data_IF_010503989436
#
_entry.id   IF_010503989436
#
_cell.length_a   1.000
_cell.length_b   1.000
_cell.length_c   1.000
_cell.angle_alpha   90.00
_cell.angle_beta   90.00
_cell.angle_gamma   90.00
#
_symmetry.space_group_name_H-M   'P 1'
#
loop_
_entity.id
_entity.type
_entity.pdbx_description
1 polymer ?
#
# COMPACT_ATOMS: atom_id res chain seq x y z
N UNK A 1 25.99 10.57 55.38
CA UNK A 1 24.84 9.97 54.47
C UNK A 1 25.06 11.31 53.49
N UNK A 2 25.39 12.15 53.54
CA UNK A 2 25.88 13.68 52.29
C UNK A 2 26.13 12.93 51.09
N UNK A 3 27.91 12.38 51.51
CA UNK A 3 28.90 12.09 50.28
C UNK A 3 27.86 10.92 49.51
N UNK A 4 27.41 9.93 49.98
CA UNK A 4 26.28 8.37 49.44
C UNK A 4 25.22 9.33 48.19
N UNK A 5 24.58 10.06 48.64
CA UNK A 5 23.92 10.77 47.87
C UNK A 5 24.46 11.54 46.47
N UNK A 6 25.50 12.15 46.32
CA UNK A 6 26.19 12.59 45.66
C UNK A 6 27.06 11.57 44.51
N UNK A 7 27.28 10.51 45.10
CA UNK A 7 28.49 9.13 44.03
C UNK A 7 26.54 8.46 43.39
N UNK A 8 25.79 8.39 43.70
CA UNK A 8 24.44 8.20 43.29
C UNK A 8 24.05 8.98 42.31
N UNK A 9 24.12 10.10 42.40
CA UNK A 9 23.67 11.38 41.19
C UNK A 9 24.59 11.27 40.54
N UNK A 10 25.80 11.69 40.64
CA UNK A 10 27.04 11.19 39.61
C UNK A 10 26.58 9.73 38.70
N UNK A 11 26.28 8.66 39.11
CA UNK A 11 25.99 7.64 38.40
C UNK A 11 25.22 7.42 37.70
N UNK A 12 23.46 8.18 37.99
CA UNK A 12 22.91 8.41 37.12
C UNK A 12 22.99 9.00 35.94
N UNK A 13 24.05 10.44 36.26
CA UNK A 13 23.90 11.25 34.34
C UNK A 13 24.54 10.39 33.94
N UNK A 14 25.89 9.55 34.45
CA UNK A 14 26.69 8.75 33.45
C UNK A 14 25.69 7.96 32.40
N UNK A 15 24.68 7.44 33.05
CA UNK A 15 23.46 6.08 31.64
C UNK A 15 23.22 6.68 30.86
N UNK A 16 23.14 8.27 30.81
CA UNK A 16 22.18 8.90 29.50
C UNK A 16 22.84 9.22 28.44
N UNK A 17 24.18 8.84 28.42
CA UNK A 17 25.62 9.54 27.64
C UNK A 17 25.78 8.12 26.35
N UNK A 18 25.20 7.31 26.54
CA UNK A 18 24.67 6.19 25.09
C UNK A 18 23.26 6.34 24.11
N UNK A 19 23.04 7.98 24.13
CA UNK A 19 21.78 7.63 22.92
C UNK A 19 22.56 8.39 22.02
N UNK A 20 23.14 7.92 21.26
CA UNK A 20 23.46 8.52 19.85
C UNK A 20 22.48 7.36 18.98
N UNK A 21 21.83 7.63 18.49
CA UNK A 21 21.14 7.05 17.68
C UNK A 21 22.35 6.92 16.28
N UNK A 22 22.47 5.45 15.67
CA UNK A 22 22.90 5.91 14.34
C UNK A 22 22.32 6.19 13.21
N UNK A 23 22.29 7.52 12.62
CA UNK A 23 21.90 8.04 11.65
C UNK A 23 21.91 6.88 10.47
N UNK A 24 20.51 6.31 10.46
CA UNK A 24 20.54 5.25 9.80
C UNK A 24 20.07 6.15 8.00
N UNK A 25 21.26 5.98 7.25
CA UNK A 25 21.28 6.73 5.80
C UNK A 25 19.85 5.43 4.92
N UNK A 26 19.12 6.40 4.75
CA UNK A 26 17.75 6.14 4.21
C UNK A 26 18.81 5.47 2.35
N UNK A 27 18.27 4.36 2.32
CA UNK A 27 18.12 3.88 1.24
C UNK A 27 18.11 4.60 -0.35
N UNK A 28 18.85 4.49 -1.05
CA UNK A 28 18.18 6.14 -2.24
C UNK A 28 16.94 4.99 -2.95
N UNK A 29 15.77 5.86 -2.60
CA UNK A 29 14.36 5.45 -3.41
C UNK A 29 14.48 5.33 -4.95
N UNK A 30 14.87 4.47 -5.55
CA UNK A 30 14.84 4.17 -6.97
C UNK A 30 13.19 4.03 -7.29
N UNK A 31 12.59 4.91 -8.33
CA UNK A 31 11.12 5.08 -8.48
C UNK A 31 11.47 4.36 -9.82
N UNK A 32 10.50 3.64 -9.65
CA UNK A 32 9.73 2.52 -10.95
C UNK A 32 8.85 2.90 -11.63
N UNK A 33 8.11 4.26 -11.32
CA UNK A 33 7.33 5.08 -11.78
C UNK A 33 7.22 5.68 -13.61
N UNK A 34 8.78 5.65 -13.83
CA UNK A 34 9.06 6.03 -15.13
C UNK A 34 9.41 5.04 -16.02
N UNK A 35 9.98 4.86 -16.78
CA UNK A 35 10.35 4.11 -17.85
C UNK A 35 11.94 3.57 -17.81
N UNK A 36 12.65 4.97 -17.22
CA UNK A 36 14.21 4.97 -16.66
C UNK A 36 13.87 4.69 -15.20
N UNK A 37 14.58 3.45 -14.49
CA UNK A 37 14.32 3.86 -12.99
C UNK A 37 15.30 5.12 -12.93
N UNK A 38 14.91 5.93 -11.83
CA UNK A 38 15.86 7.06 -11.75
C UNK A 38 15.67 7.28 -10.34
N UNK A 39 16.53 8.10 -9.73
CA UNK A 39 17.05 8.25 -8.28
C UNK A 39 15.63 9.73 -7.83
N UNK A 40 15.00 9.19 -7.00
CA UNK A 40 13.84 10.21 -6.44
C UNK A 40 14.37 11.67 -6.42
N UNK A 41 15.90 11.98 -6.03
CA UNK A 41 16.21 13.30 -6.28
C UNK A 41 16.44 13.75 -8.08
N UNK A 42 16.53 13.19 -8.56
CA UNK A 42 16.78 13.43 -10.22
C UNK A 42 15.63 13.54 -10.64
N UNK A 43 14.20 13.24 -10.63
CA UNK A 43 13.09 13.53 -10.91
C UNK A 43 12.42 14.84 -10.98
N UNK A 44 12.09 15.61 -12.27
CA UNK A 44 11.85 16.87 -11.82
C UNK A 44 10.10 16.84 -11.37
N UNK A 45 9.80 15.70 -11.62
CA UNK A 45 7.93 15.74 -11.20
C UNK A 45 7.31 15.53 -10.04
N UNK A 46 6.29 16.14 -9.76
CA UNK A 46 5.84 16.16 -8.80
C UNK A 46 5.40 14.26 -8.12
N UNK A 47 6.39 14.18 -7.42
CA UNK A 47 5.96 12.38 -6.56
C UNK A 47 6.07 12.39 -5.40
N UNK A 48 4.69 11.85 -4.85
CA UNK A 48 4.47 11.82 -3.84
C UNK A 48 4.63 10.05 -3.36
N UNK A 49 5.41 9.75 -2.39
CA UNK A 49 5.84 8.25 -2.19
C UNK A 49 5.15 8.30 -0.70
N UNK A 50 4.66 6.58 -0.37
CA UNK A 50 3.83 6.42 0.59
C UNK A 50 4.93 4.99 0.94
N UNK A 51 5.71 4.98 2.00
CA UNK A 51 7.00 4.07 2.09
C UNK A 51 6.06 2.99 3.01
N UNK A 52 6.95 1.71 3.04
CA UNK A 52 6.66 0.81 4.08
C UNK A 52 6.34 0.94 5.15
N UNK A 53 7.31 2.09 5.63
CA UNK A 53 7.00 2.58 7.18
C UNK A 53 5.78 3.27 7.49
N UNK A 54 5.67 4.05 6.56
CA UNK A 54 4.20 4.96 6.08
C UNK A 54 3.05 4.28 6.60
N UNK A 55 3.19 3.15 5.30
CA UNK A 55 1.91 2.06 5.54
C UNK A 55 1.97 1.58 6.57
N UNK A 56 3.04 1.01 7.52
CA UNK A 56 3.25 0.13 8.42
C UNK A 56 2.39 1.01 10.16
N UNK A 57 2.74 2.11 10.33
CA UNK A 57 2.48 3.25 10.63
C UNK A 57 1.22 3.89 10.87
N UNK A 58 0.75 3.52 9.89
CA UNK A 58 -0.87 4.17 9.29
C UNK A 58 -2.04 2.98 10.11
N UNK A 59 -3.36 3.53 10.25
CA UNK A 59 -4.25 3.26 10.59
C UNK A 59 -5.31 2.84 9.35
N UNK A 60 -4.28 2.12 7.80
CA UNK A 60 -4.92 2.17 6.99
C UNK A 60 -5.44 0.52 6.60
N UNK A 61 -6.50 0.41 6.20
CA UNK A 61 -6.66 -1.30 6.37
C UNK A 61 -6.46 -1.89 4.81
N UNK A 62 -6.62 -0.72 3.84
CA UNK A 62 -6.35 -0.70 3.03
C UNK A 62 -5.71 0.17 1.71
N UNK A 63 -5.54 0.06 0.44
CA UNK A 63 -4.54 1.38 -0.75
C UNK A 63 -5.50 2.37 -0.17
N UNK A 64 -7.01 2.45 -0.56
CA UNK A 64 -8.08 3.09 -0.67
C UNK A 64 -7.95 4.43 0.88
N UNK A 65 -7.51 3.93 1.62
CA UNK A 65 -7.22 4.88 2.82
C UNK A 65 -5.64 5.24 2.81
N UNK A 66 -4.85 4.50 2.25
CA UNK A 66 -3.81 5.57 2.19
C UNK A 66 -3.38 6.43 1.10
N UNK A 67 -4.41 6.15 0.11
CA UNK A 67 -4.63 7.38 -0.84
C UNK A 67 -5.24 8.43 -0.29
N UNK A 68 -6.44 8.43 0.25
CA UNK A 68 -6.87 9.13 1.19
C UNK A 68 -6.09 10.18 1.66
N UNK A 69 -4.68 10.19 2.62
CA UNK A 69 -4.42 11.09 3.00
C UNK A 69 -3.41 11.44 2.68
N UNK A 70 -3.05 11.24 1.08
CA UNK A 70 -2.56 11.79 0.37
C UNK A 70 -3.55 13.07 -0.44
N UNK A 71 -2.48 14.53 0.04
CA UNK A 71 -3.03 15.94 -0.54
C UNK A 71 -3.05 15.63 -2.31
N UNK A 72 -4.54 16.36 -3.13
CA UNK A 72 -4.72 16.32 -4.57
C UNK A 72 -4.76 14.58 -4.77
N UNK A 73 -5.10 13.66 -3.87
CA UNK A 73 -6.03 12.62 -4.20
C UNK A 73 -7.13 12.43 -3.46
N UNK A 74 -8.04 12.07 -4.38
CA UNK A 74 -9.33 11.94 -4.12
C UNK A 74 -10.23 10.40 -4.13
N UNK A 75 -10.39 10.29 -3.44
CA UNK A 75 -11.26 8.26 -3.74
C UNK A 75 -12.36 8.31 -2.95
N UNK A 76 -13.23 8.67 -3.71
CA UNK A 76 -14.91 8.25 -3.15
C UNK A 76 -14.72 7.24 -2.90
N UNK A 77 -15.51 6.23 -2.31
CA UNK A 77 -15.92 5.41 -1.78
C UNK A 77 -17.38 5.39 -1.84
N UNK A 78 -17.53 4.06 -2.16
CA UNK A 78 -19.30 3.53 -2.41
C UNK A 78 -19.35 2.41 -1.26
N UNK A 79 -19.84 2.77 -0.62
CA UNK A 79 -20.03 1.40 0.89
C UNK A 79 -18.65 1.78 1.73
N UNK A 80 -18.48 0.71 2.98
CA UNK A 80 -17.80 0.33 3.66
C UNK A 80 -16.22 -0.09 3.30
N UNK A 81 -15.39 -0.35 4.28
CA UNK A 81 -14.11 -0.79 4.18
C UNK A 81 -13.82 -2.47 2.64
N UNK A 82 -14.40 -2.23 1.93
CA UNK A 82 -14.21 -3.27 1.27
C UNK A 82 -15.87 -3.05 -0.28
N UNK A 83 -15.92 -2.08 -0.50
CA UNK A 83 -16.87 -1.78 -1.38
C UNK A 83 -16.23 -1.03 -2.75
N UNK A 84 -16.94 -0.46 -3.36
CA UNK A 84 -16.05 0.00 -4.71
C UNK A 84 -15.65 1.49 -4.29
N UNK A 85 -14.87 1.95 -4.86
CA UNK A 85 -13.77 2.88 -4.48
C UNK A 85 -13.66 3.31 -6.18
N UNK A 86 -13.66 4.87 -6.60
CA UNK A 86 -13.26 5.53 -7.61
C UNK A 86 -12.20 6.90 -7.12
N UNK A 87 -10.79 6.79 -7.89
CA UNK A 87 -9.74 7.10 -7.70
C UNK A 87 -9.74 8.53 -8.82
N UNK A 88 -9.56 9.57 -8.10
CA UNK A 88 -9.69 11.27 -8.68
C UNK A 88 -8.30 11.41 -8.27
N UNK A 89 -7.06 12.65 -9.35
CA UNK A 89 -6.01 13.24 -9.09
C UNK A 89 -6.50 14.54 -9.30
N UNK A 90 -6.34 15.71 -8.52
CA UNK A 90 -6.80 17.04 -8.56
C UNK A 90 -7.80 17.36 -9.54
N UNK A 91 -8.52 16.78 -9.00
CA UNK A 91 -10.38 17.06 -9.85
C UNK A 91 -10.05 16.68 -11.00
N UNK A 92 -9.60 15.69 -12.22
CA UNK A 92 -9.69 14.89 -13.15
C UNK A 92 -10.98 13.86 -12.79
N UNK A 93 -11.44 13.21 -13.85
CA UNK A 93 -11.84 11.86 -13.83
C UNK A 93 -11.69 10.76 -13.09
N UNK A 94 -12.42 9.30 -12.92
CA UNK A 94 -11.96 8.01 -12.66
C UNK A 94 -11.20 7.44 -13.92
N UNK A 95 -11.52 7.40 -15.13
CA UNK A 95 -10.99 7.14 -16.59
C UNK A 95 -9.42 7.91 -16.28
N UNK A 96 -9.26 9.17 -15.39
CA UNK A 96 -8.15 9.67 -16.29
C UNK A 96 -7.15 9.62 -15.42
N UNK A 97 -7.12 8.98 -14.32
CA UNK A 97 -6.58 8.23 -13.45
C UNK A 97 -5.64 6.74 -13.78
N UNK A 98 -4.33 6.53 -14.16
CA UNK A 98 -3.93 5.47 -13.98
C UNK A 98 -3.34 4.60 -12.90
N UNK A 99 -3.88 3.39 -12.47
CA UNK A 99 -3.47 2.62 -11.85
C UNK A 99 -2.10 1.64 -12.31
N UNK A 100 -1.00 1.38 -11.66
CA UNK A 100 -0.08 0.50 -11.92
C UNK A 100 0.38 -0.59 -10.99
N UNK A 101 0.27 -1.87 -11.19
CA UNK A 101 1.03 -2.25 -10.35
C UNK A 101 2.27 -2.77 -10.90
N UNK A 102 3.37 -2.85 -9.99
CA UNK A 102 4.94 -2.85 -10.45
C UNK A 102 5.20 -2.29 -12.10
N UNK A 103 4.34 -1.78 -11.68
CA UNK A 103 4.47 -0.52 -13.67
C UNK A 103 4.03 -1.26 -14.46
N UNK A 104 3.21 -2.63 -14.22
CA UNK A 104 1.55 -3.19 -15.20
C UNK A 104 0.28 -2.10 -15.04
N UNK A 105 -0.47 -1.46 -16.15
CA UNK A 105 -1.31 -1.07 -15.88
C UNK A 105 -2.30 -1.96 -15.46
N UNK A 106 -3.00 -1.60 -14.50
CA UNK A 106 -4.58 -2.46 -14.24
C UNK A 106 -5.28 -1.42 -15.03
N UNK A 107 -6.21 -2.00 -15.53
CA UNK A 107 -7.22 -1.51 -16.47
C UNK A 107 -8.26 -2.24 -16.34
N UNK A 108 -9.71 -1.89 -16.26
CA UNK A 108 -11.05 -2.78 -16.62
C UNK A 108 -11.53 -2.36 -17.79
N UNK A 109 -11.52 -3.60 -18.44
CA UNK A 109 -11.96 -3.24 -20.32
C UNK A 109 -13.90 -3.04 -19.76
N UNK A 110 -14.58 -3.13 -19.22
CA UNK A 110 -15.96 -2.90 -18.91
C UNK A 110 -16.56 -1.48 -18.44
N UNK A 111 -15.34 -1.06 -17.23
CA UNK A 111 -15.46 0.27 -16.53
C UNK A 111 -14.22 0.84 -15.41
N UNK A 112 -14.36 1.75 -15.28
CA UNK A 112 -12.55 2.37 -14.72
C UNK A 112 -13.33 2.49 -13.41
N UNK A 113 -14.46 2.12 -12.84
CA UNK A 113 -15.05 2.05 -11.94
C UNK A 113 -14.81 0.79 -11.16
N UNK A 114 -14.43 -0.08 -11.68
CA UNK A 114 -13.45 -1.71 -11.28
C UNK A 114 -12.03 -1.66 -10.77
N UNK A 115 -11.54 -0.32 -11.43
CA UNK A 115 -10.00 -0.57 -11.23
C UNK A 115 -9.37 -0.41 -10.28
N UNK A 116 -10.08 0.17 -9.12
CA UNK A 116 -9.08 -0.27 -7.56
C UNK A 116 -10.29 -1.62 -6.84
N UNK A 117 -11.03 -2.74 -6.93
CA UNK A 117 -11.57 -3.20 -6.62
C UNK A 117 -10.37 -4.95 -6.76
N UNK A 118 -9.26 -4.82 -7.88
CA UNK A 118 -8.23 -5.47 -7.92
C UNK A 118 -6.78 -5.18 -7.00
N UNK A 119 -7.37 -4.07 -6.31
CA UNK A 119 -6.02 -3.41 -5.92
C UNK A 119 -5.28 -4.74 -4.40
N UNK A 120 -4.18 -5.08 -4.46
CA UNK A 120 -3.63 -5.49 -3.27
C UNK A 120 -3.86 -4.92 -2.29
N UNK A 121 -3.47 -6.19 -0.91
CA UNK A 121 -3.13 -6.27 0.23
C UNK A 121 -2.21 -4.88 0.79
N UNK A 122 -2.23 -4.10 1.60
CA UNK A 122 -1.22 -3.69 2.17
C UNK A 122 0.03 -4.67 2.47
N UNK A 123 -0.08 -5.25 3.22
CA UNK A 123 1.08 -5.89 3.60
C UNK A 123 1.81 -6.46 2.61
N UNK A 124 1.93 -6.81 1.31
CA UNK A 124 2.47 -7.16 0.36
C UNK A 124 3.32 -6.20 -0.56
N UNK A 125 2.83 -4.69 -0.20
CA UNK A 125 3.22 -3.20 -0.52
C UNK A 125 4.55 -3.08 -0.27
N UNK A 126 5.87 -2.67 -1.00
CA UNK A 126 6.97 -2.14 -0.73
C UNK A 126 6.29 -0.42 -0.53
N UNK A 127 5.94 0.09 -1.23
CA UNK A 127 5.40 1.56 -1.46
C UNK A 127 4.58 2.19 -2.66
N UNK A 128 4.06 3.02 -2.59
CA UNK A 128 3.14 3.44 -3.56
C UNK A 128 3.39 5.18 -3.78
N UNK A 129 3.69 5.09 -5.28
CA UNK A 129 4.45 6.04 -6.14
C UNK A 129 3.09 6.79 -6.44
N UNK A 130 2.83 7.90 -6.32
CA UNK A 130 2.21 8.85 -7.10
C UNK A 130 2.39 10.46 -7.68
N UNK A 131 2.28 9.89 -8.98
CA UNK A 131 2.67 10.86 -10.09
C UNK A 131 1.45 12.18 -10.01
N UNK A 132 1.66 12.92 -9.67
CA UNK A 132 0.74 14.06 -9.81
C UNK A 132 1.14 15.04 -10.99
N UNK A 133 0.13 15.37 -12.30
CA UNK A 133 -0.34 15.73 -13.44
C UNK A 133 -0.17 14.84 -14.55
N UNK A 134 0.19 15.41 -15.73
CA UNK A 134 0.34 14.31 -17.26
C UNK A 134 1.31 13.59 -17.33
N UNK A 135 1.06 12.29 -17.21
CA UNK A 135 2.14 11.36 -17.24
C UNK A 135 1.63 10.29 -18.58
N UNK A 136 0.66 10.55 -19.27
CA UNK A 136 0.19 10.01 -20.62
C UNK A 136 1.32 9.84 -21.57
N UNK A 137 2.08 10.88 -21.64
CA UNK A 137 3.49 10.41 -22.35
C UNK A 137 4.54 9.46 -22.48
N UNK A 138 3.90 9.01 -20.74
CA UNK A 138 5.30 8.05 -20.26
C UNK A 138 4.18 6.65 -20.24
N UNK A 139 2.94 6.52 -19.91
CA UNK A 139 2.51 5.66 -19.35
C UNK A 139 1.25 5.81 -20.26
N UNK A 140 0.98 6.00 -21.53
CA UNK A 140 -0.39 6.19 -22.01
C UNK A 140 -1.40 6.62 -21.87
N UNK A 141 -2.55 6.04 -22.72
CA UNK A 141 -3.86 6.58 -22.32
C UNK A 141 -4.20 6.08 -20.43
N UNK A 142 -5.33 6.64 -20.07
CA UNK A 142 -5.82 6.86 -18.61
C UNK A 142 -4.58 7.84 -17.59
N UNK A 143 -3.58 8.21 -18.44
CA UNK A 143 -2.76 8.80 -17.13
C UNK A 143 -2.53 10.33 -17.16
N UNK A 144 -3.96 10.68 -17.49
CA UNK A 144 -4.11 12.18 -18.23
C UNK A 144 -3.76 13.18 -16.50
N UNK A 145 -4.66 13.10 -15.74
CA UNK A 145 -4.19 13.82 -14.60
C UNK A 145 -2.89 13.45 -13.27
N UNK A 146 -3.32 11.82 -13.40
CA UNK A 146 -1.86 11.29 -12.95
C UNK A 146 -1.61 10.05 -13.03
N UNK A 147 -0.85 9.26 -12.00
CA UNK A 147 -0.54 7.98 -11.84
C UNK A 147 -0.30 7.08 -10.87
N UNK A 148 -0.34 6.21 -10.40
CA UNK A 148 -0.46 5.74 -8.92
C UNK A 148 0.36 4.07 -9.43
N UNK A 149 1.70 3.81 -8.82
CA UNK A 149 2.30 2.72 -8.78
C UNK A 149 2.43 2.12 -7.44
N UNK A 150 1.34 1.13 -7.38
CA UNK A 150 1.75 -0.14 -6.48
C UNK A 150 3.24 -0.49 -6.41
N UNK A 151 3.98 -0.95 -5.89
CA UNK A 151 5.24 -1.69 -5.89
C UNK A 151 5.29 -2.49 -4.66
N UNK A 152 4.91 -3.87 -4.91
CA UNK A 152 5.33 -4.81 -4.71
C UNK A 152 6.41 -5.08 -3.94
N UNK A 153 6.23 -6.03 -2.78
CA UNK A 153 7.57 -6.53 -1.77
C UNK A 153 8.76 -7.13 -2.63
N UNK A 154 9.90 -7.41 -3.21
CA UNK A 154 10.85 -7.84 -3.26
C UNK A 154 10.99 -9.19 -2.40
N UNK A 155 11.03 -9.02 -1.57
CA UNK A 155 11.56 -9.64 -0.41
C UNK A 155 10.62 -9.95 0.86
N UNK A 156 10.48 -10.50 1.78
CA UNK A 156 10.20 -10.23 3.07
C UNK A 156 11.24 -10.09 4.32
N UNK A 157 11.51 -9.10 5.10
CA UNK A 157 11.84 -9.37 6.20
C UNK A 157 12.08 -10.11 7.60
N UNK A 158 10.98 -10.79 7.68
CA UNK A 158 10.19 -11.52 8.88
C UNK A 158 9.98 -12.50 7.71
N UNK A 159 9.89 -14.19 7.40
CA UNK A 159 9.86 -15.13 7.13
C UNK A 159 8.09 -15.66 7.09
N UNK A 160 7.48 -15.05 8.20
CA UNK A 160 6.09 -15.21 8.22
C UNK A 160 5.66 -13.82 8.97
N UNK A 161 4.51 -13.13 8.85
CA UNK A 161 3.63 -12.20 9.35
C UNK A 161 2.36 -12.61 9.40
N UNK A 162 1.67 -12.39 10.47
CA UNK A 162 0.49 -12.73 10.50
C UNK A 162 0.03 -11.38 11.23
N UNK A 163 -1.14 -11.34 10.63
CA UNK A 163 -2.02 -9.74 11.01
C UNK A 163 -3.22 -10.13 11.76
N UNK A 164 -3.73 -9.58 12.35
CA UNK A 164 -5.21 -10.24 12.70
C UNK A 164 -6.39 -8.49 13.95
N UNK A 165 -6.89 -7.90 12.94
CA UNK A 165 -7.91 -7.07 13.62
C UNK A 165 -8.81 -7.20 14.13
N UNK A 166 -9.62 -6.48 15.18
CA UNK A 166 -11.21 -6.40 15.34
C UNK A 166 -11.71 -4.82 15.43
N UNK A 167 -12.69 -4.68 14.63
CA UNK A 167 -13.31 -3.20 15.17
C UNK A 167 -15.13 -3.47 15.16
N UNK A 168 -15.49 -2.02 15.17
CA UNK A 168 -17.02 -2.13 15.14
C UNK A 168 -17.56 -2.77 14.66
N UNK A 169 -18.92 -3.20 14.42
CA UNK A 169 -20.00 -3.54 13.29
C UNK A 169 -19.39 -5.25 13.13
N UNK A 170 -18.93 -5.94 13.52
CA UNK A 170 -18.33 -7.17 13.77
C UNK A 170 -17.42 -7.17 12.84
N UNK A 171 -16.65 -6.47 12.49
CA UNK A 171 -14.87 -6.05 11.74
C UNK A 171 -14.31 -6.83 12.09
N UNK A 172 -13.57 -7.92 11.21
CA UNK A 172 -12.50 -8.91 11.24
C UNK A 172 -11.84 -8.79 10.30
N UNK A 173 -10.90 -8.53 10.59
CA UNK A 173 -9.53 -9.00 9.71
C UNK A 173 -8.27 -9.83 10.36
N UNK A 174 -8.03 -10.74 8.95
CA UNK A 174 -7.29 -11.84 9.44
C UNK A 174 -5.87 -11.87 8.24
N UNK A 175 -5.00 -11.86 8.16
CA UNK A 175 -4.12 -12.07 7.23
C UNK A 175 -2.93 -12.82 7.49
N UNK A 176 -2.18 -14.08 6.55
CA UNK A 176 -0.99 -14.50 6.98
C UNK A 176 -0.02 -14.05 5.38
N UNK A 177 0.65 -13.90 5.57
CA UNK A 177 1.87 -13.54 4.91
C UNK A 177 3.06 -14.39 4.98
N UNK A 178 4.15 -15.35 3.73
CA UNK A 178 4.44 -16.53 4.23
C UNK A 178 5.69 -15.56 3.06
N UNK A 179 6.91 -15.89 3.49
CA UNK A 179 8.35 -15.66 2.69
C UNK A 179 9.29 -16.33 2.60
N UNK A 180 9.91 -16.74 1.49
CA UNK A 180 11.21 -17.53 1.60
C UNK A 180 12.40 -16.73 0.49
N UNK A 181 13.36 -16.75 0.62
CA UNK A 181 14.73 -15.84 0.06
C UNK A 181 15.57 -17.05 0.24
N UNK A 182 16.39 -16.83 -1.27
CA UNK A 182 17.29 -17.83 -1.63
C UNK A 182 18.98 -16.66 -2.39
N UNK A 183 19.74 -17.01 -2.63
CA UNK A 183 20.58 -16.09 -3.11
C UNK A 183 20.24 -15.86 -4.72
N UNK A 184 19.43 -17.22 -5.08
CA UNK A 184 19.04 -16.13 -6.74
C UNK A 184 17.02 -16.67 -7.09
N UNK A 185 16.27 -16.86 -5.70
CA UNK A 185 15.32 -16.51 -6.22
C UNK A 185 14.31 -15.99 -4.66
N UNK A 186 12.96 -15.77 -4.59
CA UNK A 186 12.80 -14.83 -3.68
C UNK A 186 11.21 -15.42 -3.86
N UNK A 187 10.14 -15.80 -3.01
CA UNK A 187 8.84 -16.40 -3.41
C UNK A 187 8.11 -15.57 -1.73
N UNK A 188 6.87 -15.22 -2.47
CA UNK A 188 6.52 -14.42 -1.17
C UNK A 188 4.79 -14.72 -1.18
N UNK A 189 4.34 -15.42 -0.30
CA UNK A 189 2.63 -15.65 -0.48
C UNK A 189 1.93 -15.12 0.20
N UNK A 190 0.31 -14.36 0.50
CA UNK A 190 0.14 -13.63 1.10
C UNK A 190 -1.62 -14.52 1.04
N UNK A 191 -2.63 -14.76 2.13
CA UNK A 191 -3.71 -15.34 2.28
C UNK A 191 -4.66 -13.95 3.74
N UNK A 192 -5.51 -13.63 3.10
CA UNK A 192 -6.36 -12.51 4.04
C UNK A 192 -7.54 -12.65 3.75
N UNK A 193 -8.07 -12.28 4.46
CA UNK A 193 -9.91 -12.12 4.91
C UNK A 193 -10.38 -10.54 5.59
N UNK A 194 -11.15 -10.12 4.92
CA UNK A 194 -12.03 -9.13 6.26
C UNK A 194 -13.24 -8.64 6.14
N UNK A 195 -13.97 -9.01 6.89
CA UNK A 195 -15.34 -9.40 7.09
C UNK A 195 -16.09 -8.98 8.18
N UNK A 196 -17.35 -7.63 7.78
CA UNK A 196 -18.17 -6.87 8.50
C UNK A 196 -19.68 -7.16 8.33
N UNK A 197 -20.46 -6.65 9.66
CA UNK A 197 -21.78 -6.77 8.72
C UNK A 197 -22.61 -5.64 9.10
N UNK A 198 -21.28 -4.38 8.39
CA UNK A 198 -22.06 -2.88 8.09
C UNK A 198 -22.30 -2.25 8.92
N UNK A 199 -22.59 -0.72 9.14
CA UNK A 199 -23.01 0.00 9.57
C UNK A 199 -24.44 0.43 9.81
N UNK A 200 -25.23 -0.05 8.42
CA UNK A 200 -26.08 0.36 8.04
C UNK A 200 -26.60 -1.18 7.70
N UNK A 201 -28.12 -0.77 6.96
CA UNK A 201 -28.82 -1.87 6.04
C UNK A 201 -27.96 -1.71 4.96
N UNK A 202 -27.61 -3.53 4.29
CA UNK A 202 -27.10 -3.26 3.27
C UNK A 202 -25.56 -2.91 2.92
N UNK A 203 -24.63 -2.80 3.83
CA UNK A 203 -23.79 -2.73 3.86
C UNK A 203 -22.30 -3.28 4.69
N UNK A 204 -22.62 -4.61 4.92
CA UNK A 204 -21.65 -5.56 5.14
C UNK A 204 -21.21 -6.29 4.21
N UNK A 205 -20.10 -6.75 4.30
CA UNK A 205 -19.06 -6.89 3.13
C UNK A 205 -18.19 -8.35 4.15
N UNK A 206 -17.74 -8.99 3.07
CA UNK A 206 -17.12 -10.20 2.98
C UNK A 206 -15.97 -9.99 1.84
N UNK A 207 -14.82 -10.10 2.33
CA UNK A 207 -13.29 -10.34 0.89
C UNK A 207 -12.30 -10.98 1.53
N UNK A 208 -12.05 -11.91 0.29
CA UNK A 208 -10.97 -12.36 0.65
C UNK A 208 -9.55 -11.76 -0.20
N UNK A 209 -9.08 -12.19 -0.30
CA UNK A 209 -7.35 -11.92 -1.30
C UNK A 209 -6.58 -12.79 -0.65
N UNK A 210 -5.39 -13.55 -2.08
CA UNK A 210 -4.50 -14.52 -2.63
C UNK A 210 -3.68 -13.69 -3.02
N UNK A 211 -2.70 -14.20 -3.01
CA UNK A 211 -0.91 -13.24 -3.39
C UNK A 211 -0.03 -14.03 -3.54
N UNK A 212 0.61 -14.24 -5.08
CA UNK A 212 1.95 -15.04 -4.84
C UNK A 212 2.87 -14.01 -5.54
N UNK A 213 4.02 -13.98 -5.56
CA UNK A 213 5.10 -13.41 -6.35
C UNK A 213 6.00 -14.14 -6.14
N UNK A 214 6.93 -14.71 -7.17
CA UNK A 214 8.46 -15.16 -7.29
C UNK A 214 9.02 -14.01 -8.07
N UNK A 215 10.22 -14.89 -7.63
CA UNK A 215 11.33 -13.96 -8.36
C UNK A 215 12.38 -14.62 -8.36
N UNK A 216 12.79 -14.70 -9.52
CA UNK A 216 13.85 -16.00 -10.10
C UNK A 216 14.70 -15.51 -10.84
N UNK A 217 16.18 -15.79 -10.77
CA UNK A 217 17.08 -15.43 -11.80
C UNK A 217 17.84 -14.01 -11.06
N UNK A 218 17.81 -13.99 -10.09
CA UNK A 218 18.36 -12.20 -9.97
C UNK A 218 19.36 -12.03 -9.91
N UNK A 219 20.45 -12.88 -10.04
CA UNK A 219 21.69 -12.83 -10.39
C UNK A 219 21.85 -12.35 -11.61
N UNK A 220 21.26 -12.59 -12.71
CA UNK A 220 21.54 -12.60 -14.29
C UNK A 220 20.71 -12.12 -15.08
N UNK A 221 19.24 -12.45 -15.22
CA UNK A 221 17.78 -12.20 -16.18
C UNK A 221 16.81 -12.70 -15.13
N UNK A 222 16.46 -11.31 -13.87
CA UNK A 222 15.37 -11.91 -13.12
C UNK A 222 14.06 -12.11 -13.88
N UNK A 223 13.35 -13.13 -13.35
CA UNK A 223 12.01 -13.29 -13.90
C UNK A 223 10.82 -13.20 -12.78
N UNK A 224 10.26 -12.20 -12.88
CA UNK A 224 9.08 -11.90 -11.75
C UNK A 224 7.58 -12.76 -12.75
N UNK A 225 7.35 -13.67 -11.45
CA UNK A 225 5.74 -13.78 -11.79
C UNK A 225 5.05 -13.57 -10.60
N UNK A 226 3.91 -12.94 -10.91
CA UNK A 226 2.86 -12.00 -9.43
C UNK A 226 1.40 -13.12 -10.26
N UNK A 227 0.88 -13.38 -9.15
CA UNK A 227 -0.43 -14.06 -9.19
C UNK A 227 -1.56 -13.68 -8.11
N UNK A 228 -2.62 -12.80 -8.32
CA UNK A 228 -3.71 -12.64 -7.62
C UNK A 228 -4.92 -13.00 -8.09
N UNK A 229 -5.63 -13.08 -6.54
CA UNK A 229 -7.13 -13.70 -6.61
C UNK A 229 -7.81 -13.00 -5.64
N UNK A 230 -9.13 -12.30 -5.77
CA UNK A 230 -9.78 -11.49 -4.75
C UNK A 230 -11.30 -11.95 -5.01
N UNK A 231 -12.05 -12.56 -4.12
CA UNK A 231 -13.45 -12.55 -4.05
C UNK A 231 -14.26 -11.57 -2.95
N UNK A 232 -14.89 -10.56 -3.63
CA UNK A 232 -15.59 -9.53 -3.00
C UNK A 232 -16.89 -9.41 -2.82
N UNK A 233 -17.76 -9.64 -1.51
CA UNK A 233 -19.24 -9.56 -1.69
C UNK A 233 -19.17 -8.47 -0.53
N UNK A 234 -20.13 -7.51 -1.41
CA UNK A 234 -20.69 -6.29 -0.38
C UNK A 234 -21.50 -5.92 -0.52
N UNK A 235 -22.34 -5.16 0.59
CA UNK A 235 -23.72 -4.72 0.31
C UNK A 235 -23.82 -3.09 -0.50
N UNK A 236 -24.50 -2.88 -1.25
CA UNK A 236 -24.38 -1.84 -2.47
C UNK A 236 -25.58 -0.67 -1.88
N UNK A 237 -26.04 -0.47 -0.72
CA UNK A 237 -27.55 0.66 -0.54
C UNK A 237 -27.16 1.70 -0.96
N UNK A 238 -27.58 2.65 -1.12
CA UNK A 238 -27.48 3.85 -2.24
C UNK A 238 -25.96 4.18 -2.59
N UNK A 239 -25.49 3.11 -3.73
CA UNK A 239 -24.56 3.56 -4.27
C UNK A 239 -24.36 4.57 -5.60
N UNK A 240 -25.87 4.57 -6.26
CA UNK A 240 -26.22 5.45 -7.37
C UNK A 240 -27.34 6.24 -7.16
N UNK A 241 -28.39 5.51 -6.22
CA UNK A 241 -29.46 6.66 -5.92
C UNK A 241 -29.28 6.90 -4.18
N UNK A 242 -29.50 8.41 -3.87
CA UNK A 242 -30.13 8.96 -3.17
C UNK A 242 -31.43 8.72 -2.90
N UNK A 243 -31.76 7.51 -1.40
CA UNK A 243 -33.04 7.08 -1.09
C UNK A 243 -33.72 8.67 -0.57
N UNK A 244 -34.48 9.87 -1.12
CA UNK A 244 -35.33 10.87 -0.48
C UNK A 244 -36.15 10.10 0.62
#
# INVERSE_FOLDING_TARGET
>A
MKTSINYFLVLCISLHAFSQEKTQELDSIVINSTRISLPFKENSRTINIITAKDIKNSAATNVADLLQQVTGVDVRRRGTGGGQSDLYIRGGGFDQTLLLIDGIKMDDAQTGHHTMNAVLPIEVIERIEIIKGPAARIFGQNAFTGAINIVTKKKLKNKVSINTEAGSFGQLNGSVTLGKETENSSIIAHIGALTSDGYRNNSDYNNQNYFLKGIFNKNKQPIEVIATFFDKKFGAENFYTTNV
#
